data_IF_435390190232
#
_entry.id   IF_435390190232
#
_cell.length_a   1.000
_cell.length_b   1.000
_cell.length_c   1.000
_cell.angle_alpha   90.00
_cell.angle_beta   90.00
_cell.angle_gamma   90.00
#
_symmetry.space_group_name_H-M   'P 1'
#
loop_
_entity.id
_entity.type
_entity.pdbx_description
1 polymer ?
#
# COMPACT_ATOMS: atom_id res chain seq x y z
N UNK A 1 -18.06 -13.58 2.94
CA UNK A 1 -18.13 -13.40 1.37
C UNK A 1 -16.64 -14.06 1.11
N UNK A 2 -16.33 -14.99 -0.09
CA UNK A 2 -15.14 -15.54 -0.45
C UNK A 2 -14.54 -14.07 -0.82
N UNK A 3 -12.97 -14.03 -0.64
CA UNK A 3 -11.88 -13.14 -0.69
C UNK A 3 -10.65 -13.71 -1.57
N UNK A 4 -10.19 -12.81 -2.24
CA UNK A 4 -9.16 -13.53 -2.96
C UNK A 4 -7.65 -12.52 -2.51
N UNK A 5 -6.62 -13.48 -2.66
CA UNK A 5 -5.34 -12.84 -1.63
C UNK A 5 -4.73 -12.78 -2.82
N UNK A 6 -3.86 -12.14 -3.19
CA UNK A 6 -3.09 -11.56 -3.85
C UNK A 6 -2.14 -11.36 -3.38
N UNK A 7 -0.74 -11.91 -3.68
CA UNK A 7 0.68 -11.81 -3.09
C UNK A 7 1.81 -12.09 -3.97
N UNK A 8 2.28 -10.61 -3.94
CA UNK A 8 3.47 -10.65 -5.25
C UNK A 8 4.78 -10.78 -4.30
N UNK A 9 5.26 -12.29 -4.93
CA UNK A 9 7.11 -12.58 -4.16
C UNK A 9 8.04 -12.44 -5.50
N UNK A 10 9.02 -11.11 -5.41
CA UNK A 10 9.62 -10.36 -6.14
C UNK A 10 10.71 -11.63 -6.75
N UNK A 11 11.28 -12.07 -5.29
CA UNK A 11 12.33 -12.89 -6.48
C UNK A 11 12.17 -13.95 -7.08
N UNK A 12 11.17 -14.37 -6.93
CA UNK A 12 10.73 -15.59 -7.39
C UNK A 12 10.21 -15.31 -8.84
N UNK A 13 9.54 -14.55 -9.05
CA UNK A 13 8.92 -13.78 -10.16
C UNK A 13 7.23 -14.24 -10.14
N UNK A 14 6.62 -14.14 -9.47
CA UNK A 14 5.66 -14.91 -9.33
C UNK A 14 4.49 -14.18 -8.39
N UNK A 15 3.24 -14.33 -9.04
CA UNK A 15 1.84 -14.08 -7.80
C UNK A 15 1.48 -15.31 -7.24
N UNK A 16 1.37 -15.12 -5.95
CA UNK A 16 0.31 -16.23 -5.44
C UNK A 16 -1.43 -15.47 -5.19
N UNK A 17 -2.23 -17.08 -5.53
CA UNK A 17 -3.07 -16.17 -5.87
C UNK A 17 -3.88 -17.73 -4.86
N UNK A 18 -4.46 -16.61 -3.57
CA UNK A 18 -5.44 -17.64 -2.67
C UNK A 18 -6.67 -17.31 -2.54
N UNK A 19 -7.45 -18.21 -1.96
CA UNK A 19 -8.59 -18.31 -1.58
C UNK A 19 -8.74 -18.54 -0.13
N UNK A 20 -9.19 -17.28 0.45
CA UNK A 20 -9.39 -16.84 2.22
C UNK A 20 -10.94 -17.01 2.30
N UNK A 21 -11.37 -18.03 3.36
CA UNK A 21 -12.35 -18.36 3.50
C UNK A 21 -12.86 -16.92 5.42
N UNK A 22 -13.96 -17.57 5.36
CA UNK A 22 -14.63 -16.36 6.22
C UNK A 22 -13.86 -17.10 7.87
N UNK A 23 -12.92 -17.52 8.41
CA UNK A 23 -12.37 -18.11 9.43
C UNK A 23 -10.84 -17.87 8.78
N UNK A 24 -10.12 -16.83 7.95
CA UNK A 24 -9.56 -16.44 7.92
C UNK A 24 -7.91 -17.67 7.01
N UNK A 25 -8.37 -18.85 7.01
CA UNK A 25 -7.75 -19.77 6.82
C UNK A 25 -7.77 -19.75 4.78
N UNK A 26 -6.52 -19.70 4.47
CA UNK A 26 -5.81 -19.92 3.01
C UNK A 26 -6.02 -21.49 2.03
N UNK A 27 -5.82 -21.24 0.80
CA UNK A 27 -6.26 -22.01 -0.07
C UNK A 27 -5.37 -21.62 -0.99
N UNK A 28 -4.27 -22.31 -1.46
CA UNK A 28 -3.90 -21.92 -2.88
C UNK A 28 -4.25 -21.94 -4.14
N UNK A 29 -4.81 -21.25 -5.17
CA UNK A 29 -6.04 -21.39 -6.08
C UNK A 29 -5.05 -21.23 -6.97
N UNK A 30 -3.86 -20.35 -7.51
CA UNK A 30 -3.06 -20.56 -8.23
C UNK A 30 -1.70 -20.04 -8.56
N UNK A 31 -0.39 -19.96 -8.98
CA UNK A 31 0.89 -19.46 -8.97
C UNK A 31 0.80 -19.17 -10.67
N UNK A 32 1.24 -17.58 -10.46
CA UNK A 32 1.20 -17.00 -11.79
C UNK A 32 2.53 -16.27 -11.96
N UNK A 33 3.21 -16.83 -12.92
CA UNK A 33 4.59 -16.36 -13.60
C UNK A 33 4.35 -15.10 -13.73
N UNK A 34 5.19 -14.26 -13.50
CA UNK A 34 5.58 -12.73 -14.03
C UNK A 34 6.26 -12.47 -15.20
N UNK A 35 6.44 -11.79 -15.68
CA UNK A 35 7.53 -11.18 -16.98
C UNK A 35 8.97 -10.81 -16.31
N UNK A 36 9.28 -10.42 -15.39
CA UNK A 36 10.13 -9.89 -14.28
C UNK A 36 9.65 -10.00 -12.74
N UNK A 37 10.51 -9.31 -11.71
CA UNK A 37 10.33 -9.12 -10.64
C UNK A 37 9.51 -8.23 -10.46
N UNK A 38 8.08 -9.06 -9.96
CA UNK A 38 6.64 -8.10 -9.47
C UNK A 38 6.91 -7.54 -7.97
N UNK A 39 6.82 -6.09 -7.81
CA UNK A 39 6.11 -5.55 -6.55
C UNK A 39 5.08 -4.91 -6.59
N UNK A 40 4.66 -3.63 -6.66
CA UNK A 40 3.08 -3.59 -6.06
C UNK A 40 2.28 -4.22 -7.00
N UNK A 41 1.01 -4.48 -6.02
CA UNK A 41 -0.43 -5.01 -6.71
C UNK A 41 -1.14 -3.85 -6.86
N UNK A 42 -2.34 -3.60 -7.70
CA UNK A 42 -3.56 -2.75 -7.39
C UNK A 42 -4.99 -3.74 -8.07
N UNK A 43 -5.94 -3.93 -7.64
CA UNK A 43 -7.25 -4.50 -8.22
C UNK A 43 -7.74 -2.94 -8.80
N UNK A 44 -8.82 -2.97 -9.81
CA UNK A 44 -9.45 -2.36 -10.19
C UNK A 44 -10.90 -2.23 -9.17
N UNK A 45 -11.38 -0.97 -9.36
CA UNK A 45 -12.78 -0.93 -8.25
C UNK A 45 -13.90 -1.55 -8.64
N UNK A 46 -13.74 -1.95 -10.03
CA UNK A 46 -14.89 -3.29 -10.53
C UNK A 46 -14.71 -4.22 -10.13
N UNK A 47 -13.79 -5.23 -9.41
CA UNK A 47 -12.99 -5.89 -9.44
C UNK A 47 -12.26 -7.14 -10.89
N UNK A 48 -12.32 -6.24 -11.65
CA UNK A 48 -11.97 -7.30 -12.90
C UNK A 48 -10.62 -7.25 -13.62
N UNK A 49 -10.31 -6.57 -12.95
CA UNK A 49 -8.49 -6.27 -13.30
C UNK A 49 -7.59 -6.63 -12.15
N UNK A 50 -6.37 -6.66 -12.33
CA UNK A 50 -5.59 -6.75 -11.47
C UNK A 50 -3.89 -6.14 -12.21
N UNK A 51 -3.54 -5.04 -11.61
CA UNK A 51 -2.08 -4.37 -12.20
C UNK A 51 -1.31 -4.67 -11.94
N UNK A 52 0.03 -5.37 -11.61
CA UNK A 52 1.14 -5.76 -11.30
C UNK A 52 2.51 -4.90 -12.12
N UNK A 53 3.19 -3.91 -10.94
CA UNK A 53 4.13 -3.44 -11.61
C UNK A 53 5.80 -4.24 -11.49
N UNK A 54 6.16 -4.48 -12.64
CA UNK A 54 7.69 -5.02 -12.36
C UNK A 54 8.94 -4.62 -13.09
N UNK A 55 10.27 -4.94 -12.44
CA UNK A 55 11.32 -4.43 -12.63
C UNK A 55 12.28 -5.73 -13.10
N UNK A 56 13.67 -5.40 -13.84
CA UNK A 56 13.99 -3.83 -14.59
C UNK A 56 12.94 -3.44 -15.80
N UNK A 57 12.38 -4.27 -15.79
CA UNK A 57 11.29 -4.25 -17.57
C UNK A 57 10.55 -3.01 -17.44
N UNK A 58 10.58 -2.44 -15.91
CA UNK A 58 9.67 -0.82 -16.01
C UNK A 58 8.26 -1.13 -16.62
N UNK A 59 7.44 -2.24 -16.41
CA UNK A 59 6.20 -1.82 -16.87
C UNK A 59 4.97 -2.59 -15.63
N UNK A 60 4.19 -2.03 -16.43
CA UNK A 60 2.22 -2.63 -15.75
C UNK A 60 2.36 -3.48 -16.78
N UNK A 61 1.90 -5.11 -16.03
CA UNK A 61 1.47 -5.88 -16.39
C UNK A 61 -0.12 -5.80 -16.10
N UNK A 62 -1.12 -6.05 -17.25
CA UNK A 62 -2.61 -6.51 -16.61
C UNK A 62 -2.74 -7.87 -17.15
N UNK A 63 -3.95 -7.59 -15.97
CA UNK A 63 -4.31 -9.36 -15.30
C UNK A 63 -5.89 -9.29 -15.15
N UNK A 64 -6.47 -9.89 -15.99
CA UNK A 64 -8.02 -9.74 -15.88
C UNK A 64 -8.19 -11.12 -14.81
N UNK A 65 -9.17 -10.96 -14.02
CA UNK A 65 -9.60 -11.70 -13.00
C UNK A 65 -11.00 -12.05 -13.28
N UNK A 66 -11.06 -13.70 -13.15
CA UNK A 66 -11.91 -14.36 -13.25
C UNK A 66 -12.77 -14.44 -12.31
N UNK A 67 -13.92 -15.04 -12.28
CA UNK A 67 -15.18 -15.11 -11.07
C UNK A 67 -14.81 -15.72 -9.99
N UNK A 68 -13.89 -16.54 -10.09
CA UNK A 68 -13.29 -17.71 -9.09
C UNK A 68 -11.35 -16.95 -8.24
N UNK A 69 -11.76 -15.70 -9.33
CA UNK A 69 -10.22 -14.79 -8.92
C UNK A 69 -9.12 -15.09 -9.62
N UNK A 70 -8.97 -16.26 -10.16
CA UNK A 70 -7.84 -16.41 -11.18
C UNK A 70 -7.49 -15.28 -12.16
N UNK A 71 -6.20 -15.49 -12.14
CA UNK A 71 -5.25 -14.40 -12.76
C UNK A 71 -5.30 -15.02 -14.61
N UNK A 72 -5.50 -14.21 -15.64
CA UNK A 72 -4.75 -14.64 -16.86
C UNK A 72 -4.44 -13.15 -17.59
N UNK A 73 -2.93 -13.34 -18.02
CA UNK A 73 -2.24 -11.69 -18.58
C UNK A 73 -3.16 -11.41 -19.57
N UNK A 74 -3.60 -9.98 -19.54
CA UNK A 74 -4.39 -9.45 -21.39
C UNK A 74 -3.49 -8.53 -21.68
N UNK A 75 -2.13 -7.64 -21.64
CA UNK A 75 -1.25 -7.09 -21.58
C UNK A 75 -0.44 -5.98 -21.14
N UNK A 76 0.42 -5.70 -21.53
CA UNK A 76 1.78 -5.13 -21.00
C UNK A 76 1.99 -3.66 -21.22
N UNK A 77 2.14 -2.86 -20.47
CA UNK A 77 2.38 -1.16 -20.86
C UNK A 77 3.06 -0.95 -20.35
N UNK A 78 4.42 -0.45 -21.12
CA UNK A 78 5.61 0.23 -20.44
C UNK A 78 5.42 1.50 -19.59
N UNK A 79 6.25 1.74 -18.48
CA UNK A 79 6.23 2.84 -17.60
C UNK A 79 7.84 3.53 -18.16
N UNK A 80 7.59 4.89 -17.67
CA UNK A 80 8.92 5.46 -17.75
C UNK A 80 9.86 5.63 -16.78
N UNK A 81 9.61 4.52 -15.53
CA UNK A 81 10.50 4.36 -14.55
C UNK A 81 9.64 2.86 -13.84
N UNK A 82 10.77 2.57 -12.77
CA UNK A 82 10.29 1.22 -11.99
C UNK A 82 9.37 1.71 -10.91
N UNK A 83 8.19 1.66 -11.06
CA UNK A 83 7.31 1.55 -10.00
C UNK A 83 7.48 1.02 -8.83
N UNK A 84 7.44 1.81 -7.45
CA UNK A 84 7.74 1.61 -6.19
C UNK A 84 6.05 1.57 -5.59
N UNK A 85 5.40 1.99 -6.35
CA UNK A 85 4.05 2.36 -5.93
C UNK A 85 2.95 2.53 -7.31
N UNK A 86 1.86 1.78 -7.26
CA UNK A 86 0.85 2.05 -8.30
C UNK A 86 -0.66 2.33 -7.49
N UNK A 87 -1.54 3.27 -7.63
CA UNK A 87 -2.48 3.35 -8.08
C UNK A 87 -3.75 3.96 -8.39
N UNK A 88 -4.99 3.45 -8.51
CA UNK A 88 -5.86 3.89 -9.37
C UNK A 88 -6.65 5.31 -8.83
N UNK A 89 -7.34 6.02 -9.33
CA UNK A 89 -8.61 6.82 -9.20
C UNK A 89 -10.17 5.89 -9.08
N UNK A 90 -10.75 6.58 -7.99
CA UNK A 90 -11.74 5.82 -7.55
C UNK A 90 -12.20 5.49 -8.74
N UNK A 91 -12.54 5.78 -9.75
CA UNK A 91 -13.41 5.19 -10.89
C UNK A 91 -12.68 4.34 -11.63
N UNK A 92 -11.28 4.07 -11.72
CA UNK A 92 -10.45 2.57 -12.43
C UNK A 92 -10.01 3.76 -13.70
N UNK A 93 -9.97 4.52 -13.88
CA UNK A 93 -9.96 5.50 -15.21
C UNK A 93 -8.55 5.82 -15.03
N UNK A 94 -7.60 5.78 -13.97
CA UNK A 94 -6.49 6.27 -14.22
C UNK A 94 -5.93 5.65 -13.65
N UNK A 95 -4.22 5.66 -13.40
CA UNK A 95 -3.39 4.52 -12.79
C UNK A 95 -2.09 5.67 -13.00
N UNK A 96 -2.04 6.02 -11.48
CA UNK A 96 -0.86 6.27 -10.69
C UNK A 96 0.45 5.57 -10.76
N UNK A 97 1.56 6.30 -11.58
CA UNK A 97 2.77 5.33 -10.88
C UNK A 97 3.94 5.73 -10.52
N UNK A 98 4.49 5.90 -9.20
CA UNK A 98 5.63 6.61 -8.69
C UNK A 98 6.45 5.80 -8.44
N UNK A 99 7.83 6.79 -9.09
CA UNK A 99 8.93 5.81 -9.46
C UNK A 99 10.26 6.38 -8.84
N UNK A 100 10.93 5.45 -7.67
CA UNK A 100 11.46 5.33 -6.47
C UNK A 100 12.93 6.10 -6.81
N UNK A 101 13.60 5.44 -7.97
CA UNK A 101 15.12 5.36 -8.75
C UNK A 101 14.79 6.42 -10.13
N UNK A 102 14.08 6.65 -10.71
CA UNK A 102 13.67 7.49 -11.46
C UNK A 102 13.64 9.08 -10.94
N UNK A 103 12.79 9.36 -9.53
CA UNK A 103 12.35 10.01 -9.44
C UNK A 103 11.30 10.63 -10.02
N UNK A 104 10.35 10.23 -10.77
CA UNK A 104 8.72 10.52 -11.87
C UNK A 104 7.48 9.67 -11.16
N UNK A 105 6.80 10.69 -11.19
CA UNK A 105 4.98 10.08 -11.06
C UNK A 105 4.60 10.14 -12.40
N UNK A 106 4.20 9.21 -12.62
CA UNK A 106 3.74 8.84 -14.58
C UNK A 106 1.96 8.84 -14.09
N UNK A 107 1.33 9.13 -15.30
CA UNK A 107 -0.21 9.39 -14.90
C UNK A 107 -0.34 8.03 -16.35
N UNK A 108 -1.25 7.48 -16.22
CA UNK A 108 -1.55 6.75 -17.64
C UNK A 108 -2.93 6.10 -17.06
N UNK A 109 -4.11 6.67 -18.40
CA UNK A 109 -5.29 6.29 -18.69
C UNK A 109 -5.65 4.77 -18.57
N UNK A 110 -6.57 4.73 -18.14
CA UNK A 110 -6.89 2.63 -18.71
C UNK A 110 -7.89 3.13 -19.75
N UNK A 111 -8.00 2.43 -20.26
CA UNK A 111 -8.64 2.06 -21.77
C UNK A 111 -10.27 1.44 -21.50
N UNK A 112 -11.31 1.41 -22.37
CA UNK A 112 -12.51 0.52 -22.01
C UNK A 112 -11.96 -1.24 -21.76
N UNK A 113 -10.82 -1.63 -22.63
CA UNK A 113 -10.68 -2.80 -21.99
C UNK A 113 -9.95 -3.07 -21.28
N UNK A 114 -10.11 -2.04 -20.02
CA UNK A 114 -9.25 -2.16 -18.94
C UNK A 114 -7.37 -1.93 -19.28
N UNK A 115 -7.04 -2.12 -20.24
CA UNK A 115 -5.51 -1.80 -20.43
C UNK A 115 -4.71 -0.51 -20.01
N UNK A 116 -4.09 0.22 -19.23
CA UNK A 116 -3.49 1.24 -19.43
C UNK A 116 -2.92 1.81 -20.91
N UNK A 117 -3.14 2.86 -21.11
CA UNK A 117 -2.77 3.34 -22.02
C UNK A 117 -1.17 3.98 -21.91
N UNK A 118 -0.34 4.62 -22.71
CA UNK A 118 1.22 5.61 -22.14
C UNK A 118 0.80 6.53 -21.54
N UNK A 119 1.73 7.22 -21.02
CA UNK A 119 1.41 7.70 -19.99
C UNK A 119 1.32 9.21 -20.56
N UNK A 120 0.16 9.71 -20.25
CA UNK A 120 0.34 10.77 -20.51
C UNK A 120 0.45 12.17 -19.92
N UNK A 121 1.28 12.15 -18.72
CA UNK A 121 1.78 12.98 -18.03
C UNK A 121 3.07 12.39 -17.26
N UNK A 122 4.09 12.54 -17.27
CA UNK A 122 5.36 12.44 -16.47
C UNK A 122 5.67 13.38 -15.37
N UNK A 123 5.92 13.87 -14.46
CA UNK A 123 6.40 14.31 -13.02
C UNK A 123 7.38 14.21 -12.97
N UNK A 124 8.70 14.90 -12.88
CA UNK A 124 10.14 14.70 -12.98
C UNK A 124 10.83 15.34 -11.93
N UNK A 125 12.23 15.02 -11.50
CA UNK A 125 12.46 15.95 -10.71
C UNK A 125 12.26 15.74 -9.08
N UNK A 126 11.30 14.64 -8.52
CA UNK A 126 10.79 14.27 -7.24
C UNK A 126 12.11 13.23 -6.66
N UNK A 127 12.35 13.33 -5.29
CA UNK A 127 13.59 12.40 -4.59
C UNK A 127 13.17 11.67 -4.32
N UNK A 128 12.90 10.00 -4.81
CA UNK A 128 12.20 8.96 -3.78
C UNK A 128 11.43 9.28 -4.09
N UNK A 129 9.98 9.33 -4.91
CA UNK A 129 9.35 9.58 -4.25
C UNK A 129 8.52 7.74 -3.93
N UNK A 130 8.18 7.64 -3.45
CA UNK A 130 7.59 6.22 -2.60
C UNK A 130 6.08 5.62 -2.89
N UNK A 131 5.47 6.34 -2.72
CA UNK A 131 3.75 6.09 -3.02
C UNK A 131 3.00 7.23 -3.57
N UNK A 132 1.47 6.43 -4.10
CA UNK A 132 1.08 8.25 -4.14
C UNK A 132 -0.15 7.40 -4.04
N UNK A 133 -0.78 8.50 -2.97
CA UNK A 133 -2.40 8.19 -2.07
C UNK A 133 -3.25 9.00 -2.44
N UNK A 134 -4.12 8.91 -3.03
CA UNK A 134 -5.54 9.66 -3.61
C UNK A 134 -6.42 9.54 -2.07
N UNK A 135 -6.38 10.98 -1.30
CA UNK A 135 -7.78 11.17 -0.21
C UNK A 135 -8.92 10.75 -0.81
N UNK A 136 -9.68 10.80 0.65
CA UNK A 136 -11.06 10.27 1.01
C UNK A 136 -11.97 10.95 -0.44
N UNK A 137 -11.34 12.35 -0.66
CA UNK A 137 -12.04 13.86 -1.39
C UNK A 137 -12.00 12.77 -2.48
N UNK A 138 -10.84 12.33 -3.38
CA UNK A 138 -11.02 11.51 -4.20
C UNK A 138 -10.33 12.87 -5.71
N UNK A 139 -10.33 13.88 -5.28
CA UNK A 139 -9.79 14.78 -6.26
C UNK A 139 -7.98 15.38 -5.60
N UNK A 140 -6.91 14.86 -4.19
CA UNK A 140 -6.40 15.20 -4.18
C UNK A 140 -5.07 13.90 -3.68
N UNK A 141 -3.95 13.96 -4.56
CA UNK A 141 -3.31 12.90 -4.23
C UNK A 141 -1.81 13.36 -3.51
N UNK A 142 -1.84 12.85 -2.83
CA UNK A 142 -0.61 12.90 -1.67
C UNK A 142 1.13 12.08 -2.04
N UNK A 143 2.23 12.79 -2.25
CA UNK A 143 3.12 11.56 -2.90
C UNK A 143 4.30 11.77 -2.08
N UNK A 144 4.25 11.15 -1.17
CA UNK A 144 5.35 10.94 0.09
C UNK A 144 7.10 10.86 -1.36
N UNK A 145 8.02 12.26 -0.97
CA UNK A 145 9.26 11.66 -1.48
C UNK A 145 10.04 11.86 -0.49
N UNK A 146 10.42 10.47 -0.21
CA UNK A 146 11.53 9.76 0.70
C UNK A 146 12.87 10.86 1.11
N UNK A 147 13.21 11.00 -0.32
CA UNK A 147 15.03 12.03 -0.28
C UNK A 147 14.25 13.08 0.00
N UNK A 148 13.40 13.93 -0.01
CA UNK A 148 13.42 15.11 -0.02
C UNK A 148 12.69 15.70 1.72
N UNK A 149 12.10 14.71 2.87
CA UNK A 149 11.52 14.62 3.64
C UNK A 149 10.44 15.74 3.55
N UNK A 150 9.57 15.67 2.29
CA UNK A 150 8.41 16.28 1.92
C UNK A 150 7.67 14.80 1.27
N UNK A 151 5.84 15.77 1.34
CA UNK A 151 4.88 15.00 1.11
C UNK A 151 4.31 15.62 -0.03
N UNK A 152 4.60 15.85 -1.46
CA UNK A 152 4.10 17.00 -2.40
C UNK A 152 2.53 16.41 -2.34
N UNK A 153 1.49 17.35 -2.43
CA UNK A 153 0.34 17.12 -3.25
C UNK A 153 0.01 17.84 -4.30
N UNK A 154 -1.10 17.24 -5.27
CA UNK A 154 -1.37 17.15 -6.30
C UNK A 154 -3.43 17.03 -6.67
N UNK A 155 -3.83 18.14 -7.08
CA UNK A 155 -4.85 18.09 -7.57
C UNK A 155 -5.38 17.15 -8.74
N UNK A 156 -5.82 16.31 -8.48
CA UNK A 156 -6.53 14.98 -9.48
C UNK A 156 -7.75 16.35 -10.66
N UNK A 157 -6.98 16.14 -11.73
CA UNK A 157 -8.07 16.89 -13.06
C UNK A 157 -9.06 16.04 -13.38
N UNK A 158 -10.04 16.31 -14.16
CA UNK A 158 -10.99 15.63 -14.90
C UNK A 158 -10.36 14.74 -15.91
N UNK A 159 -9.40 14.87 -16.33
CA UNK A 159 -8.74 14.16 -17.64
C UNK A 159 -7.80 13.06 -16.48
N UNK A 160 -7.74 13.40 -15.08
CA UNK A 160 -6.61 12.77 -14.52
C UNK A 160 -5.38 13.02 -14.79
N UNK A 161 -5.00 14.31 -15.43
CA UNK A 161 -3.81 14.92 -14.97
C UNK A 161 -3.37 15.25 -13.52
N UNK A 162 -2.60 15.50 -13.51
CA UNK A 162 -2.07 16.03 -12.35
C UNK A 162 -1.86 17.91 -11.98
N UNK A 163 -1.99 18.66 -11.31
CA UNK A 163 -1.60 19.95 -10.95
C UNK A 163 -0.80 20.21 -9.51
N UNK A 164 0.51 20.33 -9.26
CA UNK A 164 0.89 20.29 -8.14
C UNK A 164 0.55 21.62 -7.26
N UNK A 165 0.30 20.94 -6.35
CA UNK A 165 -0.74 22.52 -4.81
C UNK A 165 0.73 22.51 -4.08
N UNK A 166 1.51 23.39 -4.34
CA UNK A 166 2.63 24.07 -3.61
C UNK A 166 2.72 24.31 -2.55
N UNK A 167 1.72 24.92 -2.49
CA UNK A 167 1.19 25.73 -1.12
C UNK A 167 0.75 24.76 -0.02
N UNK A 168 0.30 23.46 -0.02
CA UNK A 168 -0.33 22.11 0.22
C UNK A 168 0.62 21.00 0.92
N UNK A 169 1.97 21.37 0.57
CA UNK A 169 2.98 20.10 0.07
C UNK A 169 3.42 20.43 2.01
N UNK A 170 3.44 18.98 2.71
CA UNK A 170 3.61 18.91 3.87
C UNK A 170 5.17 18.48 4.17
N UNK A 171 5.51 19.00 5.12
CA UNK A 171 7.07 18.66 5.60
C UNK A 171 7.36 17.76 6.72
N UNK A 172 8.08 16.98 6.92
CA UNK A 172 8.38 15.87 7.78
C UNK A 172 9.64 16.30 8.34
N UNK A 173 9.85 15.66 9.65
CA UNK A 173 11.12 15.51 10.50
C UNK A 173 12.59 15.79 9.06
N UNK A 174 13.59 16.10 9.47
CA UNK A 174 14.83 16.22 8.81
C UNK A 174 15.26 14.75 8.65
N UNK A 175 15.50 13.79 7.52
CA UNK A 175 16.03 12.45 7.50
C UNK A 175 14.41 11.77 7.90
N UNK A 176 13.21 11.95 8.68
CA UNK A 176 12.22 11.24 8.54
C UNK A 176 12.24 9.86 7.61
N UNK A 177 11.98 10.70 6.20
CA UNK A 177 11.86 9.77 4.94
C UNK A 177 10.76 9.26 4.62
N UNK A 178 9.45 9.84 4.24
CA UNK A 178 7.99 9.70 4.07
C UNK A 178 8.01 9.10 3.28
N UNK A 179 7.43 7.76 3.73
CA UNK A 179 6.95 6.31 2.24
C UNK A 179 5.54 6.07 2.41
N UNK A 180 4.63 5.26 3.00
CA UNK A 180 3.37 5.16 3.26
C UNK A 180 2.24 6.31 3.57
N UNK A 181 0.80 6.19 3.26
CA UNK A 181 -0.16 7.00 3.71
C UNK A 181 -1.27 5.97 3.94
N UNK A 182 -1.96 6.07 4.85
CA UNK A 182 -3.48 5.58 5.04
C UNK A 182 -4.09 6.95 5.32
N UNK A 183 -5.45 6.83 4.77
CA UNK A 183 -6.61 7.68 5.28
C UNK A 183 -7.70 7.59 5.91
N UNK A 184 -8.06 8.13 6.77
CA UNK A 184 -9.54 7.62 7.68
C UNK A 184 -10.51 7.39 6.81
N UNK A 185 -11.04 6.41 6.95
CA UNK A 185 -12.30 6.15 6.01
C UNK A 185 -13.43 7.15 6.34
N UNK A 186 -14.14 8.02 7.41
CA UNK A 186 -14.85 8.75 7.35
C UNK A 186 -14.43 10.31 7.84
N UNK A 187 -13.26 10.31 7.85
CA UNK A 187 -12.70 11.91 8.68
C UNK A 187 -11.56 12.10 7.76
N UNK A 188 -11.88 13.83 7.32
CA UNK A 188 -10.51 14.27 6.90
C UNK A 188 -9.14 14.01 7.99
N UNK A 189 -8.70 12.90 7.97
CA UNK A 189 -7.39 12.82 8.53
C UNK A 189 -6.50 11.48 7.74
N UNK A 190 -5.41 11.88 7.95
CA UNK A 190 -3.89 11.59 7.18
C UNK A 190 -3.23 10.63 7.77
N UNK A 191 -2.04 9.49 7.42
CA UNK A 191 -1.62 9.14 8.49
C UNK A 191 -0.69 9.02 7.36
N UNK A 192 0.63 9.47 7.51
CA UNK A 192 1.98 9.58 7.16
C UNK A 192 3.14 8.57 7.88
N UNK A 193 3.78 7.32 7.46
CA UNK A 193 4.64 6.39 7.71
C UNK A 193 6.03 7.15 7.16
N UNK A 194 7.12 7.59 8.38
CA UNK A 194 8.11 7.44 8.32
C UNK A 194 9.05 6.27 7.81
N UNK A 195 9.74 6.03 7.13
CA UNK A 195 10.69 4.61 6.55
C UNK A 195 12.05 4.87 7.56
N UNK A 196 12.63 6.01 7.87
CA UNK A 196 14.46 6.19 8.22
C UNK A 196 14.33 6.57 9.61
N UNK A 197 13.19 6.83 10.12
CA UNK A 197 12.90 7.36 12.02
C UNK A 197 11.65 6.56 12.34
N UNK A 198 11.10 5.77 11.59
CA UNK A 198 9.81 4.83 11.83
C UNK A 198 8.80 5.46 13.06
N UNK A 199 8.75 7.19 12.30
CA UNK A 199 7.49 7.66 13.19
C UNK A 199 6.37 8.01 12.03
N UNK A 200 5.18 8.00 12.72
CA UNK A 200 3.97 8.23 12.16
C UNK A 200 3.18 9.72 12.27
N UNK A 201 3.32 10.52 11.05
CA UNK A 201 2.70 11.92 11.29
C UNK A 201 1.36 11.96 11.09
N UNK A 202 0.34 12.40 12.16
CA UNK A 202 -1.26 12.38 11.50
C UNK A 202 -1.47 13.68 11.52
N UNK A 203 -2.44 14.17 10.10
CA UNK A 203 -2.36 15.46 9.51
C UNK A 203 -3.72 15.56 9.51
N UNK A 204 -4.16 16.72 9.65
CA UNK A 204 -5.83 16.58 9.61
C UNK A 204 -6.32 18.02 8.37
N UNK A 205 -7.02 17.55 7.80
CA UNK A 205 -7.80 18.76 6.53
C UNK A 205 -7.29 18.49 5.39
N UNK A 206 -7.68 19.05 4.09
CA UNK A 206 -6.90 18.88 2.82
C UNK A 206 -7.03 20.34 2.64
N UNK A 207 -7.26 21.54 3.10
CA UNK A 207 -6.87 22.73 2.82
C UNK A 207 -6.60 23.49 4.44
N UNK A 208 -5.31 23.81 4.00
CA UNK A 208 -3.99 24.09 5.29
C UNK A 208 -3.64 22.66 5.93
N UNK A 209 -3.66 21.88 5.34
CA UNK A 209 -3.33 20.56 5.99
C UNK A 209 -1.92 21.09 7.16
N UNK A 210 -2.65 20.24 8.11
CA UNK A 210 -1.08 20.64 9.35
C UNK A 210 -1.09 19.47 10.30
N UNK A 211 -0.15 19.11 10.53
CA UNK A 211 0.34 17.90 11.78
C UNK A 211 -0.12 18.25 13.23
N UNK A 212 -0.98 17.10 13.40
CA UNK A 212 -1.43 17.72 14.75
C UNK A 212 -0.91 16.67 16.04
N UNK A 213 -0.29 15.81 15.29
CA UNK A 213 0.49 14.33 16.02
C UNK A 213 2.00 13.77 15.14
N UNK A 214 2.78 13.34 16.28
CA UNK A 214 4.03 12.59 15.43
C UNK A 214 4.05 11.23 16.93
N UNK A 215 4.38 10.09 16.15
CA UNK A 215 4.53 8.73 17.03
C UNK A 215 5.59 7.93 16.96
N UNK A 216 5.99 7.69 17.78
CA UNK A 216 7.37 6.69 17.39
C UNK A 216 6.91 5.04 17.29
N UNK A 217 6.95 4.81 16.37
CA UNK A 217 6.91 3.64 16.13
C UNK A 217 7.34 2.31 17.52
N UNK A 218 8.60 2.68 17.47
CA UNK A 218 9.28 1.86 18.41
C UNK A 218 9.68 1.96 19.59
N UNK A 219 9.92 0.73 20.70
CA UNK A 219 9.98 0.90 22.17
C UNK A 219 11.13 1.92 22.35
N UNK A 220 11.40 2.58 23.67
CA UNK A 220 11.94 3.16 24.10
C UNK A 220 13.09 3.12 24.40
N UNK A 221 13.57 1.68 24.57
CA UNK A 221 14.74 0.83 24.48
C UNK A 221 15.28 0.72 23.25
N UNK A 222 14.57 0.61 22.38
CA UNK A 222 14.98 0.24 20.83
C UNK A 222 16.39 1.04 20.31
N UNK A 223 17.66 0.21 20.27
CA UNK A 223 18.78 0.69 19.57
C UNK A 223 19.19 0.54 18.38
N UNK A 224 18.33 -0.69 18.14
CA UNK A 224 18.74 -1.19 16.56
C UNK A 224 18.22 -0.08 15.42
N UNK A 225 18.43 -0.69 14.27
CA UNK A 225 17.88 0.10 13.01
C UNK A 225 16.43 0.61 12.50
N UNK A 226 16.27 1.33 12.45
CA UNK A 226 15.08 1.92 11.88
C UNK A 226 14.25 1.95 10.67
N UNK A 227 13.42 1.01 10.23
CA UNK A 227 12.97 0.25 9.06
C UNK A 227 11.93 0.33 8.48
N UNK A 228 10.93 1.55 8.89
CA UNK A 228 9.58 1.21 8.75
C UNK A 228 9.12 0.86 7.36
N UNK A 229 7.97 0.04 7.21
CA UNK A 229 7.43 0.16 5.62
C UNK A 229 5.67 0.74 5.10
N UNK A 230 5.28 -0.34 5.78
CA UNK A 230 3.86 -0.06 5.34
C UNK A 230 2.11 -0.13 6.43
N UNK A 231 1.36 0.83 6.13
CA UNK A 231 0.51 1.29 7.00
C UNK A 231 -0.88 0.88 6.60
N UNK A 232 -1.75 0.58 7.26
CA UNK A 232 -3.24 0.17 6.87
C UNK A 232 -4.11 0.84 8.08
N UNK A 233 -5.57 1.44 7.95
CA UNK A 233 -6.39 1.20 8.65
C UNK A 233 -7.33 0.34 8.39
N UNK A 234 -8.25 -0.23 9.22
CA UNK A 234 -9.06 -1.11 9.47
C UNK A 234 -10.41 0.03 8.47
N UNK A 235 -11.64 -0.87 7.99
CA UNK A 235 -12.41 -0.30 7.43
C UNK A 235 -13.21 0.93 8.25
N UNK A 236 -13.53 0.53 9.64
CA UNK A 236 -14.55 1.32 10.34
C UNK A 236 -13.81 2.50 11.16
N UNK A 237 -12.28 2.68 10.80
CA UNK A 237 -11.36 3.55 10.88
C UNK A 237 -11.12 3.70 12.64
N UNK A 238 -11.50 2.49 13.40
CA UNK A 238 -10.95 2.48 14.40
C UNK A 238 -9.78 2.13 15.04
N UNK A 239 -9.07 1.26 14.05
CA UNK A 239 -7.04 0.79 14.31
C UNK A 239 -6.81 0.56 13.21
N UNK A 240 -4.96 1.15 13.80
CA UNK A 240 -4.16 1.55 12.68
C UNK A 240 -3.09 0.47 13.01
N UNK A 241 -2.42 -0.13 12.18
CA UNK A 241 -1.33 -0.90 11.72
C UNK A 241 -0.31 -0.48 11.24
N UNK A 242 0.63 -0.62 11.17
CA UNK A 242 1.76 -0.27 10.41
C UNK A 242 2.96 -0.94 11.03
N UNK A 243 3.88 -1.84 9.66
CA UNK A 243 5.06 -2.35 9.99
C UNK A 243 6.45 -2.14 10.03
N UNK A 244 7.24 -2.92 10.90
CA UNK A 244 8.57 -2.31 11.33
C UNK A 244 9.45 -3.35 10.91
N UNK A 245 10.44 -3.25 9.63
CA UNK A 245 11.24 -4.33 8.85
C UNK A 245 12.03 -4.99 9.65
N UNK A 246 13.08 -4.00 10.54
CA UNK A 246 14.45 -4.47 11.39
C UNK A 246 14.13 -4.90 12.61
N UNK A 247 13.03 -5.42 13.23
CA UNK A 247 11.94 -5.68 14.33
C UNK A 247 11.36 -6.86 14.41
N UNK A 248 10.94 -6.55 12.71
CA UNK A 248 9.78 -7.57 12.39
C UNK A 248 8.97 -7.92 13.19
N UNK A 249 7.88 -6.65 13.57
CA UNK A 249 6.78 -6.44 14.22
C UNK A 249 5.48 -5.52 13.41
N UNK A 250 4.83 -6.11 13.99
CA UNK A 250 2.68 -5.21 12.95
C UNK A 250 2.69 -4.15 14.53
N UNK A 251 2.97 -2.66 14.44
CA UNK A 251 2.53 -1.89 15.46
C UNK A 251 1.00 -2.03 15.23
N UNK A 252 -0.04 -1.86 16.23
CA UNK A 252 -1.27 -1.84 16.44
C UNK A 252 -1.68 -0.11 17.23
N UNK A 253 -2.02 0.41 16.59
CA UNK A 253 -3.03 1.81 17.21
C UNK A 253 -4.48 1.98 17.52
N UNK A 254 -5.14 2.25 18.27
CA UNK A 254 -6.14 2.84 18.42
C UNK A 254 -6.18 4.23 18.29
N UNK A 255 -7.13 4.57 16.99
CA UNK A 255 -7.74 5.91 16.62
C UNK A 255 -8.82 6.34 17.31
N UNK A 256 -8.53 7.49 17.77
CA UNK A 256 -9.89 8.08 18.69
C UNK A 256 -10.97 8.83 17.78
N UNK A 257 -11.73 8.89 18.34
CA UNK A 257 -13.15 8.68 17.52
C UNK A 257 -13.21 10.08 16.27
N UNK A 258 -12.38 11.28 16.29
CA UNK A 258 -12.16 12.65 15.58
C UNK A 258 -11.06 11.69 14.90
N UNK A 259 -10.63 10.91 14.52
CA UNK A 259 -9.57 10.05 13.81
C UNK A 259 -7.99 10.58 13.93
N UNK A 260 -8.08 11.91 14.93
CA UNK A 260 -6.84 12.88 15.24
C UNK A 260 -5.68 12.40 16.07
N UNK A 261 -6.06 11.16 16.80
CA UNK A 261 -5.00 10.87 17.76
C UNK A 261 -4.85 9.46 17.80
N UNK A 262 -3.76 8.97 17.77
CA UNK A 262 -3.21 7.87 17.79
C UNK A 262 -2.09 7.30 19.08
N UNK A 263 -3.09 6.02 19.50
CA UNK A 263 -2.88 5.92 20.74
C UNK A 263 -1.99 3.92 20.53
N UNK A 264 -0.73 3.85 20.59
CA UNK A 264 0.00 2.57 20.59
C UNK A 264 -1.12 1.58 21.91
N UNK A 265 -1.48 0.81 21.12
CA UNK A 265 -2.16 -0.53 21.74
C UNK A 265 -1.34 -1.51 21.76
N UNK A 266 -0.83 -2.39 21.06
CA UNK A 266 0.30 -3.36 20.77
C UNK A 266 1.50 -3.24 19.97
N UNK A 267 2.09 -4.32 20.13
CA UNK A 267 3.14 -4.67 18.92
C UNK A 267 3.42 -6.67 19.29
N UNK A 268 3.01 -6.78 17.57
CA UNK A 268 2.91 -8.44 17.56
C UNK A 268 3.92 -8.49 16.98
N UNK A 269 4.74 -9.80 17.14
CA UNK A 269 5.96 -10.18 16.13
C UNK A 269 4.97 -10.98 14.83
N UNK A 270 5.52 -11.05 13.78
CA UNK A 270 5.41 -11.63 12.92
C UNK A 270 6.34 -11.90 11.79
N UNK A 271 6.58 -12.32 10.34
CA UNK A 271 7.19 -12.63 9.45
C UNK A 271 7.74 -11.89 9.47
N UNK A 272 9.40 -12.57 9.00
CA UNK A 272 10.86 -11.70 8.92
C UNK A 272 11.00 -10.55 7.82
N UNK A 273 11.14 -9.61 8.22
CA UNK A 273 11.20 -8.41 7.55
C UNK A 273 9.88 -8.22 6.68
N UNK A 274 8.94 -7.59 7.08
CA UNK A 274 7.29 -7.35 6.76
C UNK A 274 7.68 -6.15 5.92
N UNK A 275 7.54 -6.49 4.56
CA UNK A 275 7.68 -5.29 3.35
C UNK A 275 6.39 -4.58 3.60
N UNK A 276 5.26 -5.42 3.09
CA UNK A 276 4.16 -5.01 3.00
C UNK A 276 2.93 -5.99 3.52
N UNK A 277 2.09 -5.79 4.11
CA UNK A 277 0.88 -6.28 4.32
C UNK A 277 -0.62 -5.85 4.57
N UNK A 278 -2.02 -6.32 4.25
CA UNK A 278 -3.31 -5.53 4.28
C UNK A 278 -4.15 -5.91 5.08
N UNK A 279 -4.99 -5.09 5.71
CA UNK A 279 -6.00 -5.16 6.40
C UNK A 279 -6.99 -5.87 5.32
N UNK A 280 -8.14 -6.85 5.55
CA UNK A 280 -8.94 -7.15 4.58
C UNK A 280 -10.07 -6.44 4.38
N UNK A 281 -11.13 -6.49 3.62
CA UNK A 281 -11.89 -5.59 3.11
C UNK A 281 -13.24 -5.63 4.08
N UNK A 282 -13.26 -6.53 4.73
CA UNK A 282 -14.29 -6.73 6.30
C UNK A 282 -13.62 -6.48 7.45
N UNK A 283 -12.42 -5.90 7.20
CA UNK A 283 -11.45 -5.49 8.56
C UNK A 283 -11.79 -6.53 9.59
N UNK A 284 -11.57 -7.62 9.37
CA UNK A 284 -11.59 -8.60 9.83
C UNK A 284 -10.20 -9.60 10.23
N UNK A 285 -9.07 -9.72 9.16
CA UNK A 285 -8.09 -10.28 8.59
C UNK A 285 -6.78 -9.06 8.59
N UNK A 286 -5.67 -9.35 9.48
CA UNK A 286 -4.64 -8.85 8.70
C UNK A 286 -3.89 -9.76 8.28
N UNK A 287 -3.26 -9.51 6.61
CA UNK A 287 -2.61 -10.82 6.16
C UNK A 287 -0.98 -10.16 6.13
N UNK A 288 0.34 -10.51 6.03
CA UNK A 288 1.29 -10.17 6.37
C UNK A 288 2.12 -10.66 6.13
N UNK A 289 3.50 -10.38 5.08
CA UNK A 289 4.57 -11.02 4.32
C UNK A 289 6.08 -10.75 5.17
N UNK A 290 6.44 -11.65 4.70
CA UNK A 290 7.61 -11.73 5.54
C UNK A 290 9.31 -12.17 3.90
N UNK A 291 9.76 -10.75 3.70
CA UNK A 291 10.69 -10.71 2.64
C UNK A 291 11.64 -11.91 2.84
N UNK A 292 12.05 -12.06 4.14
CA UNK A 292 13.67 -13.31 4.35
C UNK A 292 13.04 -14.49 4.53
N UNK A 293 11.26 -14.50 5.23
CA UNK A 293 11.01 -16.08 5.95
C UNK A 293 10.24 -16.22 4.60
N UNK A 294 9.47 -15.56 3.30
CA UNK A 294 9.43 -16.61 2.39
C UNK A 294 8.06 -16.83 2.97
N UNK A 295 7.21 -16.49 3.42
CA UNK A 295 6.12 -16.81 4.21
C UNK A 295 5.13 -15.33 4.32
N UNK A 296 3.64 -16.23 4.54
CA UNK A 296 2.13 -15.04 4.29
C UNK A 296 2.07 -15.43 5.83
N UNK A 297 1.87 -14.25 6.66
CA UNK A 297 1.04 -14.87 7.93
C UNK A 297 -0.90 -14.04 7.90
N UNK A 298 -1.09 -14.95 8.65
CA UNK A 298 -2.46 -14.46 8.43
C UNK A 298 -2.90 -14.33 10.31
N UNK A 299 -3.42 -12.93 10.35
CA UNK A 299 -4.18 -12.70 11.63
C UNK A 299 -5.78 -12.49 12.02
N UNK A 300 -6.35 -12.57 12.65
CA UNK A 300 -7.34 -12.20 12.96
C UNK A 300 -7.42 -11.29 14.05
N UNK A 301 -8.37 -9.75 13.16
CA UNK A 301 -8.38 -8.81 13.98
C UNK A 301 -9.53 -9.24 14.88
N UNK A 302 -9.27 -8.44 16.75
CA UNK A 302 -10.64 -8.31 17.59
C UNK A 302 -11.23 -7.32 16.97
N UNK A 303 -12.24 -7.04 16.57
CA UNK A 303 -13.61 -6.64 16.39
C UNK A 303 -13.38 -5.06 17.46
N UNK A 304 -13.19 -5.32 18.88
CA UNK A 304 -13.72 -4.49 19.87
C UNK A 304 -11.80 -3.85 20.12
N UNK A 305 -11.04 -4.84 20.28
CA UNK A 305 -9.71 -4.54 20.44
C UNK A 305 -8.90 -3.62 19.87
N UNK A 306 -8.74 -4.63 18.78
CA UNK A 306 -7.62 -4.44 17.80
C UNK A 306 -6.68 -5.49 17.88
N UNK A 307 -7.03 -6.08 18.46
CA UNK A 307 -5.40 -7.25 18.68
C UNK A 307 -5.39 -8.65 17.97
N UNK A 308 -4.21 -8.64 17.72
CA UNK A 308 -4.25 -9.56 16.75
C UNK A 308 -3.94 -11.01 16.87
N UNK A 309 -4.31 -11.74 17.02
CA UNK A 309 -4.57 -13.28 17.12
C UNK A 309 -4.21 -14.02 15.79
N UNK A 310 -3.29 -14.67 15.54
CA UNK A 310 -2.22 -15.41 14.82
C UNK A 310 -3.14 -16.58 14.56
N UNK A 311 -3.60 -16.39 12.99
CA UNK A 311 -4.51 -17.96 12.83
C UNK A 311 -3.62 -19.46 11.96
N UNK A 312 -2.67 -18.49 10.86
CA UNK A 312 -1.90 -19.65 10.14
C UNK A 312 -0.88 -19.06 9.73
N UNK A 313 0.19 -19.89 8.60
CA UNK A 313 1.10 -19.22 8.38
C UNK A 313 1.32 -20.32 7.15
N UNK A 314 1.93 -19.33 5.60
CA UNK A 314 1.54 -19.91 4.64
C UNK A 314 2.81 -19.70 3.69
N UNK A 315 3.69 -21.15 2.99
CA UNK A 315 4.82 -20.84 2.09
C UNK A 315 4.44 -19.95 0.77
N UNK A 316 4.86 -18.89 0.59
CA UNK A 316 4.78 -18.13 -0.62
C UNK A 316 6.27 -18.36 -1.36
N UNK A 317 6.54 -17.43 -2.42
CA UNK A 317 7.50 -17.64 -3.33
C UNK A 317 8.78 -16.91 -2.54
N UNK A 318 10.20 -16.80 -3.11
CA UNK A 318 11.14 -16.11 -2.65
C UNK A 318 10.38 -14.71 -2.21
N UNK A 319 10.74 -13.56 -1.68
CA UNK A 319 10.81 -12.66 -1.67
C UNK A 319 9.08 -11.75 -1.27
N UNK A 320 8.24 -12.39 -0.76
CA UNK A 320 6.79 -11.60 -0.76
C UNK A 320 6.67 -10.79 0.21
N UNK A 321 6.56 -9.55 -0.70
CA UNK A 321 6.67 -8.37 -0.48
C UNK A 321 5.80 -7.29 -0.57
N UNK A 322 4.21 -7.71 -1.62
CA UNK A 322 3.15 -6.88 -1.50
C UNK A 322 1.62 -8.11 -1.26
N UNK A 323 1.08 -7.67 -1.06
CA UNK A 323 -0.48 -8.12 -0.43
C UNK A 323 -1.70 -7.36 -0.96
N UNK A 324 -2.72 -7.49 -1.96
CA UNK A 324 -3.82 -6.95 -1.98
C UNK A 324 -4.56 -8.07 -2.18
N UNK A 325 -6.00 -7.72 -1.68
CA UNK A 325 -7.26 -8.60 -1.15
C UNK A 325 -8.27 -7.44 -2.25
N UNK A 326 -9.08 -8.90 -2.51
CA UNK A 326 -10.32 -8.49 -3.20
C UNK A 326 -11.73 -9.30 -2.41
N UNK A 327 -12.87 -8.64 -2.44
CA UNK A 327 -13.67 -9.69 -2.23
C UNK A 327 -14.72 -9.97 -3.41
N UNK A 328 -14.93 -11.28 -3.78
CA UNK A 328 -15.53 -11.76 -5.03
C UNK A 328 -17.53 -11.10 -4.59
N UNK A 329 -18.07 -10.79 -5.55
CA UNK A 329 -19.25 -10.75 -5.81
C UNK A 329 -20.05 -11.92 -6.17
#
# INVERSE_FOLDING_TARGET
MKQVVYVASTESHQIHVWQMNEHGEMSLLQTVSTPDQVQPLITAPDGGHLYAAVKPGNAVVTYKIAEDGKLTQTGLTPLPGTAAYITLDKAGRTLYAASYHQGNLAVLPIRDNGLPARAVQVIEGLKNPHSANIAQDGCTLFVPCLGEDHIRAYTIEEDGRLTERHADMLTVAAGAGPRHMAFHPAKHVAYCLNELNATINVYREWVKVREIQSVDMMADDYSGRRWAADIHITPDGHHLYACERASSVINHYRVSDDGGHLQLAGRYPTETQPRGFAVDNSGRFLISTGQLSHHVAVSQIDEITGELHFINRYPAGKGPMWVTVLTLK
#
